data_IF_197586771657
#
_entry.id   IF_197586771657
#
_cell.length_a   1.000
_cell.length_b   1.000
_cell.length_c   1.000
_cell.angle_alpha   90.00
_cell.angle_beta   90.00
_cell.angle_gamma   90.00
#
_symmetry.space_group_name_H-M   'P 1'
#
loop_
_entity.id
_entity.type
_entity.pdbx_description
1 polymer ?
#
# COMPACT_ATOMS: atom_id res chain seq x y z
N UNK A 1 12.89 2.82 2.70
CA UNK A 1 12.37 2.77 1.56
C UNK A 1 12.53 4.13 0.87
N UNK A 2 12.97 4.12 -0.68
CA UNK A 2 12.72 5.25 -1.45
C UNK A 2 12.09 6.36 -1.45
N UNK A 3 12.10 7.11 -1.41
CA UNK A 3 10.82 8.48 -1.66
C UNK A 3 10.02 7.80 -2.54
N UNK A 4 10.84 7.61 -3.90
CA UNK A 4 9.61 7.29 -4.85
C UNK A 4 8.79 5.95 -4.95
N UNK A 5 9.14 5.45 -4.01
CA UNK A 5 8.35 4.20 -3.89
C UNK A 5 7.43 4.30 -3.02
N UNK A 6 7.40 4.76 -1.97
CA UNK A 6 6.81 4.97 -0.78
C UNK A 6 5.40 6.25 -1.66
N UNK A 7 5.96 7.25 -2.49
CA UNK A 7 4.89 8.11 -3.63
C UNK A 7 4.39 6.98 -4.96
N UNK A 8 4.85 5.82 -5.01
CA UNK A 8 4.26 5.18 -5.79
C UNK A 8 3.04 4.44 -5.65
N UNK A 9 3.27 3.64 -4.06
CA UNK A 9 2.35 2.58 -3.28
C UNK A 9 1.22 3.72 -2.67
N UNK A 10 1.95 5.22 -2.27
CA UNK A 10 0.60 6.31 -1.92
C UNK A 10 -0.57 6.33 -3.15
N UNK A 11 -0.01 7.02 -4.10
CA UNK A 11 -0.51 6.76 -5.44
C UNK A 11 -1.48 5.83 -6.17
N UNK A 12 -0.86 4.59 -5.95
CA UNK A 12 -1.43 3.51 -5.84
C UNK A 12 -2.75 2.99 -5.47
N UNK A 13 -2.73 3.29 -3.85
CA UNK A 13 -3.43 3.52 -2.52
C UNK A 13 -4.66 4.33 -2.94
N UNK A 14 -4.23 5.91 -3.45
CA UNK A 14 -5.32 6.56 -3.86
C UNK A 14 -5.96 6.13 -4.92
N UNK A 15 -5.65 6.06 -6.49
CA UNK A 15 -5.89 5.57 -7.09
C UNK A 15 -6.92 4.36 -7.01
N UNK A 16 -6.89 3.32 -6.36
CA UNK A 16 -7.74 2.35 -5.86
C UNK A 16 -8.79 2.95 -5.19
N UNK A 17 -8.62 3.67 -3.92
CA UNK A 17 -9.91 4.40 -3.44
C UNK A 17 -10.79 5.47 -4.19
N UNK A 18 -10.45 6.18 -5.01
CA UNK A 18 -11.17 6.16 -6.27
C UNK A 18 -12.05 5.36 -7.04
N UNK A 19 -11.34 4.07 -7.55
CA UNK A 19 -11.63 3.23 -8.48
C UNK A 19 -13.13 2.53 -7.87
N UNK A 20 -12.72 2.11 -6.48
CA UNK A 20 -13.60 1.83 -5.42
C UNK A 20 -14.76 1.95 -5.55
N UNK A 21 -15.02 3.70 -5.03
CA UNK A 21 -16.07 4.53 -4.91
C UNK A 21 -16.82 5.17 -6.08
N UNK A 22 -15.95 4.88 -7.50
CA UNK A 22 -16.63 5.10 -9.04
C UNK A 22 -16.85 3.99 -9.15
N UNK A 23 -18.62 4.24 -9.36
CA UNK A 23 -19.47 3.36 -10.50
C UNK A 23 -19.12 3.59 -11.89
N UNK A 24 -18.13 2.58 -12.04
CA UNK A 24 -18.07 2.30 -13.33
C UNK A 24 -18.83 1.24 -14.34
N UNK A 25 -20.17 1.84 -14.40
CA UNK A 25 -21.17 1.09 -14.36
C UNK A 25 -21.26 0.11 -15.56
N UNK A 26 -22.93 -1.06 -15.29
CA UNK A 26 -22.62 -1.97 -15.86
C UNK A 26 -22.88 -2.40 -17.00
N UNK A 27 -22.36 -1.80 -18.19
CA UNK A 27 -22.16 -1.66 -19.30
C UNK A 27 -21.43 -2.40 -19.68
N UNK A 28 -21.72 -3.56 -20.60
CA UNK A 28 -21.01 -4.56 -21.21
C UNK A 28 -20.29 -4.01 -22.52
N UNK A 29 -18.99 -4.43 -22.32
CA UNK A 29 -17.91 -5.62 -21.74
C UNK A 29 -17.26 -4.80 -20.27
N UNK A 30 -17.76 -2.96 -19.82
CA UNK A 30 -17.16 -2.16 -18.87
C UNK A 30 -16.51 -2.99 -17.87
N UNK A 31 -18.15 -3.41 -17.55
CA UNK A 31 -17.94 -4.19 -16.15
C UNK A 31 -17.56 -5.65 -15.62
N UNK A 32 -16.85 -6.10 -16.58
CA UNK A 32 -15.62 -7.13 -16.54
C UNK A 32 -14.46 -6.55 -16.09
N UNK A 33 -14.06 -5.43 -16.57
CA UNK A 33 -13.07 -4.62 -16.14
C UNK A 33 -13.19 -3.87 -15.28
N UNK A 34 -14.46 -3.81 -14.95
CA UNK A 34 -14.55 -2.92 -13.37
C UNK A 34 -14.72 -3.69 -12.42
N UNK A 35 -15.02 -4.91 -12.28
CA UNK A 35 -15.32 -6.13 -11.41
C UNK A 35 -13.75 -6.30 -11.26
N UNK A 36 -12.73 -6.49 -12.06
CA UNK A 36 -11.58 -6.78 -12.44
C UNK A 36 -10.46 -5.62 -11.55
N UNK A 37 -10.84 -4.74 -12.07
CA UNK A 37 -9.94 -3.29 -11.17
C UNK A 37 -10.55 -2.91 -9.93
N UNK A 38 -12.09 -3.49 -9.25
CA UNK A 38 -12.43 -3.52 -7.92
C UNK A 38 -11.54 -4.48 -7.63
N UNK A 39 -11.74 -5.58 -7.68
CA UNK A 39 -11.00 -6.78 -7.04
C UNK A 39 -9.43 -6.19 -6.64
N UNK A 40 -8.58 -5.84 -7.73
CA UNK A 40 -7.50 -5.45 -7.42
C UNK A 40 -7.14 -4.43 -6.84
N UNK A 41 -8.25 -3.19 -6.59
CA UNK A 41 -8.27 -2.33 -5.92
C UNK A 41 -8.65 -2.46 -4.32
N UNK A 42 -9.29 -3.45 -3.75
CA UNK A 42 -9.44 -3.86 -2.44
C UNK A 42 -8.06 -4.60 -2.13
N UNK A 43 -7.61 -5.31 -2.95
CA UNK A 43 -6.33 -5.95 -2.44
C UNK A 43 -4.93 -5.14 -2.49
N UNK A 44 -5.23 -3.89 -3.14
CA UNK A 44 -3.90 -3.05 -3.06
C UNK A 44 -4.47 -2.42 -1.66
N UNK A 45 -5.67 -2.04 -1.85
CA UNK A 45 -6.38 -0.95 -0.14
C UNK A 45 -5.61 -1.82 0.79
N UNK A 46 -5.85 -3.58 0.91
CA UNK A 46 -5.19 -4.12 2.28
C UNK A 46 -3.46 -4.21 1.86
N UNK A 47 -2.88 -4.39 1.28
CA UNK A 47 -1.27 -5.00 0.99
C UNK A 47 -0.68 -3.61 1.20
N UNK A 48 -0.80 -2.44 1.05
CA UNK A 48 -0.62 -1.16 1.01
C UNK A 48 -0.39 -0.71 2.55
N UNK A 49 -1.64 -0.58 3.04
CA UNK A 49 -1.39 -0.15 5.03
C UNK A 49 -0.67 -1.54 5.04
N UNK A 50 -0.38 -2.60 4.94
CA UNK A 50 -0.04 -3.80 5.57
C UNK A 50 1.81 -3.78 5.05
N UNK A 51 1.83 -3.17 4.33
CA UNK A 51 3.24 -3.23 4.00
C UNK A 51 3.94 -1.84 4.33
N UNK A 52 3.34 -0.85 4.62
CA UNK A 52 3.96 0.25 5.45
C UNK A 52 3.83 0.09 7.17
N UNK A 53 3.49 -0.91 7.58
CA UNK A 53 2.87 -1.23 8.91
C UNK A 53 4.70 -2.48 8.92
N UNK A 54 4.82 -3.08 8.03
CA UNK A 54 5.92 -4.40 8.34
C UNK A 54 7.19 -3.49 8.05
N UNK A 55 7.09 -2.53 7.13
CA UNK A 55 8.32 -1.11 6.93
C UNK A 55 8.94 -0.30 8.30
N UNK A 56 7.78 -0.35 8.71
CA UNK A 56 7.94 0.83 10.09
C UNK A 56 8.04 -1.10 11.18
N UNK A 57 8.06 -1.63 11.26
CA UNK A 57 7.88 -2.35 12.37
C UNK A 57 9.87 -2.82 12.33
N UNK A 58 10.04 -3.05 10.81
CA UNK A 58 11.68 -3.42 10.75
C UNK A 58 12.22 -2.14 10.97
N UNK A 59 12.29 -1.20 10.47
CA UNK A 59 13.04 -0.01 10.82
C UNK A 59 13.32 0.19 12.71
N UNK A 60 11.78 0.05 13.13
CA UNK A 60 11.78 0.36 14.44
C UNK A 60 12.87 -1.11 15.09
N UNK A 61 12.62 -1.72 14.84
CA UNK A 61 13.54 -2.99 15.35
C UNK A 61 14.73 -2.58 15.32
N UNK A 62 15.57 -2.32 14.04
CA UNK A 62 16.68 -1.61 13.44
C UNK A 62 17.41 -0.39 14.29
N UNK A 63 16.46 0.54 14.85
CA UNK A 63 17.01 1.54 15.20
C UNK A 63 17.12 0.88 16.99
N UNK A 64 16.22 0.27 17.44
CA UNK A 64 16.61 -0.45 18.84
C UNK A 64 17.17 -1.17 19.01
N UNK A 65 18.02 -1.85 18.42
CA UNK A 65 19.22 -2.64 17.93
C UNK A 65 20.44 -2.02 17.61
N UNK A 66 20.45 -0.82 17.02
CA UNK A 66 21.35 0.56 16.89
C UNK A 66 21.81 0.96 18.06
N UNK A 67 20.70 1.10 19.12
CA UNK A 67 20.49 1.91 20.07
C UNK A 67 21.37 0.85 21.23
N UNK A 68 21.17 -0.48 21.35
CA UNK A 68 21.53 -1.71 22.06
C UNK A 68 23.05 -2.04 22.11
N UNK A 69 23.63 -1.41 21.03
CA UNK A 69 25.14 -2.10 20.44
C UNK A 69 26.27 -0.82 20.92
N UNK A 70 25.77 0.89 20.98
CA UNK A 70 26.33 1.84 21.24
C UNK A 70 26.39 2.41 22.70
N UNK A 71 25.81 1.66 23.56
CA UNK A 71 25.74 1.66 25.01
C UNK A 71 26.78 0.58 25.85
N UNK A 72 27.23 0.26 24.76
CA UNK A 72 28.36 -1.16 25.25
C UNK A 72 29.47 -0.55 25.43
N UNK A 73 30.29 0.48 24.50
CA UNK A 73 31.28 1.36 24.39
C UNK A 73 31.66 2.36 25.51
#
# INVERSE_FOLDING_TARGET
>A
MDRNELCNLLTLFLVSVVVVNTDLGDVFPMSLFSTLAYLVALLVMILVPAYLFADGIVDIQELIRSSSDGSRE
#
